data_IF_000656002569
#
_entry.id   IF_000656002569
#
_cell.length_a   1.000
_cell.length_b   1.000
_cell.length_c   1.000
_cell.angle_alpha   90.00
_cell.angle_beta   90.00
_cell.angle_gamma   90.00
#
_symmetry.space_group_name_H-M   'P 1'
#
loop_
_entity.id
_entity.type
_entity.pdbx_description
1 polymer ?
#
# COMPACT_ATOMS: atom_id res chain seq x y z
N UNK A 1 -16.86 -19.29 -2.17
CA UNK A 1 -16.05 -17.86 -2.73
C UNK A 1 -14.94 -17.87 -2.84
N UNK A 2 -13.79 -17.92 -3.51
CA UNK A 2 -12.35 -17.89 -3.35
C UNK A 2 -12.13 -16.56 -3.00
N UNK A 3 -11.00 -16.27 -2.61
CA UNK A 3 -10.18 -14.95 -2.46
C UNK A 3 -9.14 -14.35 -3.72
N UNK A 4 -9.46 -13.53 -4.06
CA UNK A 4 -8.93 -12.43 -5.00
C UNK A 4 -7.33 -12.93 -5.14
N UNK A 5 -6.50 -13.90 -6.25
CA UNK A 5 -5.48 -13.93 -6.12
C UNK A 5 -4.72 -12.78 -6.82
N UNK A 6 -3.72 -11.91 -5.45
CA UNK A 6 -2.82 -10.87 -5.45
C UNK A 6 -1.43 -11.02 -5.14
N UNK A 7 -0.81 -10.25 -6.68
CA UNK A 7 0.89 -10.33 -6.56
C UNK A 7 0.72 -8.94 -7.02
N UNK A 8 2.58 -8.72 -6.30
CA UNK A 8 3.40 -7.95 -6.96
C UNK A 8 3.87 -8.14 -8.38
N UNK A 9 3.78 -7.35 -9.33
CA UNK A 9 4.73 -6.89 -10.57
C UNK A 9 6.07 -7.32 -10.17
N UNK A 10 6.81 -7.45 -10.90
CA UNK A 10 8.19 -7.27 -10.91
C UNK A 10 8.54 -6.29 -11.63
N UNK A 11 9.90 -5.18 -10.67
CA UNK A 11 10.38 -5.77 -9.35
C UNK A 11 9.59 -5.88 -7.95
N UNK A 12 9.76 -7.13 -7.81
CA UNK A 12 8.15 -6.65 -6.42
C UNK A 12 9.33 -6.45 -5.33
N UNK A 13 9.09 -5.74 -4.39
CA UNK A 13 9.73 -5.25 -3.14
C UNK A 13 9.99 -6.02 -2.47
N UNK A 14 11.20 -5.62 -1.46
CA UNK A 14 12.28 -6.66 -0.98
C UNK A 14 11.01 -6.16 0.78
N UNK A 15 10.41 -7.39 1.07
CA UNK A 15 9.62 -7.38 2.48
C UNK A 15 9.64 -8.62 3.22
N UNK A 16 9.59 -8.85 4.51
CA UNK A 16 9.39 -10.72 4.79
C UNK A 16 8.47 -10.90 4.61
N UNK A 17 7.43 -10.70 3.79
CA UNK A 17 5.86 -11.57 3.68
C UNK A 17 5.77 -10.96 2.13
N UNK A 18 6.61 -10.54 1.46
CA UNK A 18 6.83 -11.17 -0.21
C UNK A 18 7.84 -11.76 -0.71
N UNK A 19 7.18 -12.56 -1.47
CA UNK A 19 8.19 -13.34 -2.17
C UNK A 19 9.36 -12.61 -3.36
N UNK A 20 10.30 -13.60 -4.30
CA UNK A 20 10.60 -12.59 -5.30
C UNK A 20 10.13 -12.64 -6.72
N UNK A 21 9.51 -13.26 -6.67
CA UNK A 21 7.85 -13.66 -7.62
C UNK A 21 6.98 -13.15 -7.05
N UNK A 22 6.58 -12.01 -6.76
CA UNK A 22 5.68 -11.22 -6.00
C UNK A 22 4.62 -11.82 -5.36
N UNK A 23 4.58 -13.16 -4.85
CA UNK A 23 3.59 -13.78 -4.17
C UNK A 23 3.58 -13.19 -2.57
N UNK A 24 2.43 -12.61 -1.92
CA UNK A 24 2.17 -12.14 -1.12
C UNK A 24 1.36 -13.52 0.15
N UNK A 25 2.61 -13.15 1.29
CA UNK A 25 2.04 -13.84 2.48
C UNK A 25 1.66 -13.28 3.39
N UNK A 26 -0.17 -13.35 3.31
CA UNK A 26 -0.90 -12.78 3.75
C UNK A 26 -2.12 -12.46 4.12
N UNK A 27 -2.83 -13.34 5.30
CA UNK A 27 -3.57 -14.21 5.84
C UNK A 27 -5.01 -13.77 5.28
N UNK A 28 -5.78 -12.29 5.44
CA UNK A 28 -6.44 -11.63 4.84
C UNK A 28 -6.57 -12.00 2.87
N UNK A 29 -5.48 -12.58 2.45
CA UNK A 29 -5.78 -12.99 1.08
C UNK A 29 -6.11 -14.69 0.62
N UNK A 30 -6.00 -15.10 2.16
CA UNK A 30 -6.34 -16.56 2.18
C UNK A 30 -7.32 -17.24 3.05
N UNK A 31 -6.92 -17.68 4.35
CA UNK A 31 -8.31 -18.21 5.26
C UNK A 31 -9.33 -16.94 5.98
N UNK A 32 -8.53 -15.80 6.35
CA UNK A 32 -9.25 -14.68 7.01
C UNK A 32 -9.92 -13.76 5.99
N UNK A 33 -9.93 -14.37 4.47
CA UNK A 33 -10.86 -13.46 3.65
C UNK A 33 -11.98 -13.96 3.42
N UNK A 34 -13.29 -12.47 3.31
CA UNK A 34 -14.47 -12.32 3.26
C UNK A 34 -14.54 -11.89 1.99
N UNK A 35 -16.07 -12.40 1.39
CA UNK A 35 -16.89 -11.94 0.55
C UNK A 35 -17.41 -10.67 0.54
N UNK A 36 -17.43 -9.49 1.69
CA UNK A 36 -17.73 -8.86 2.38
C UNK A 36 -16.82 -7.37 2.10
N UNK A 37 -15.69 -8.15 1.72
CA UNK A 37 -14.31 -7.22 1.96
C UNK A 37 -14.19 -6.82 0.46
N UNK A 38 -13.80 -5.21 0.40
CA UNK A 38 -13.83 -4.66 -1.09
C UNK A 38 -12.23 -4.28 -1.07
N UNK A 39 -12.08 -3.74 -2.42
CA UNK A 39 -10.53 -3.60 -2.70
C UNK A 39 -10.84 -2.05 -3.00
N UNK A 40 -10.57 -0.84 -2.13
CA UNK A 40 -10.61 0.27 -2.50
C UNK A 40 -9.07 0.65 -2.71
N UNK A 41 -9.11 1.30 -3.88
CA UNK A 41 -7.99 1.99 -4.59
C UNK A 41 -7.84 3.75 -4.43
N UNK A 42 -7.88 4.08 -2.93
CA UNK A 42 -8.30 5.74 -2.53
C UNK A 42 -7.03 6.11 -2.50
N UNK A 43 -6.06 7.48 -3.03
CA UNK A 43 -4.83 7.69 -2.43
C UNK A 43 -5.51 8.75 -1.17
N UNK A 44 -4.42 9.43 -0.68
CA UNK A 44 -4.85 9.91 0.41
C UNK A 44 -5.02 11.34 0.27
N UNK A 45 -5.93 11.94 1.00
CA UNK A 45 -6.93 13.16 0.59
C UNK A 45 -5.83 14.50 0.17
N UNK A 46 -4.71 14.22 1.10
CA UNK A 46 -3.73 15.35 0.56
C UNK A 46 -2.38 15.12 -0.22
N UNK A 47 -2.64 14.11 -1.25
CA UNK A 47 -2.11 13.63 -2.56
C UNK A 47 -1.25 14.63 -3.23
N UNK A 48 -2.19 15.38 -3.79
CA UNK A 48 -1.95 16.23 -4.64
C UNK A 48 -1.49 17.65 -4.12
N UNK A 49 -1.61 17.81 -2.86
CA UNK A 49 -0.92 18.88 -2.14
C UNK A 49 0.83 18.32 -1.57
N UNK A 50 0.67 17.50 -1.48
CA UNK A 50 2.13 16.77 -0.63
C UNK A 50 2.97 16.42 -2.15
N UNK A 51 2.26 15.91 -3.35
CA UNK A 51 3.08 15.70 -4.40
C UNK A 51 3.84 17.31 -5.04
N UNK A 52 2.97 18.33 -5.01
CA UNK A 52 3.32 19.89 -5.33
C UNK A 52 4.39 20.33 -4.68
N UNK A 53 4.31 20.32 -3.04
CA UNK A 53 5.06 20.59 -1.93
C UNK A 53 6.28 20.06 -1.89
N UNK A 54 6.24 18.45 -2.51
CA UNK A 54 7.74 17.90 -2.80
C UNK A 54 8.43 18.36 -3.93
N UNK A 55 8.89 19.76 -4.04
CA UNK A 55 9.77 20.29 -5.08
C UNK A 55 11.36 19.50 -4.96
N UNK A 56 11.84 19.51 -6.67
CA UNK A 56 12.89 19.07 -6.74
C UNK A 56 13.36 17.73 -6.33
N UNK A 57 12.46 16.69 -6.04
CA UNK A 57 13.25 15.72 -5.57
C UNK A 57 13.72 15.29 -3.90
N UNK A 58 13.10 16.77 -3.31
CA UNK A 58 13.41 16.10 -1.63
C UNK A 58 13.06 14.77 -1.59
N UNK A 59 13.78 14.39 -0.56
CA UNK A 59 13.56 13.28 0.01
C UNK A 59 12.18 13.34 1.01
N UNK A 60 11.44 11.96 0.90
CA UNK A 60 10.61 12.06 1.71
C UNK A 60 10.65 12.18 3.48
N UNK A 61 12.14 12.08 3.94
CA UNK A 61 11.83 12.32 4.93
C UNK A 61 12.36 14.04 5.15
N UNK A 62 12.49 15.18 4.24
CA UNK A 62 12.77 16.26 4.15
C UNK A 62 11.27 17.06 3.80
N UNK A 63 10.18 15.99 3.64
CA UNK A 63 9.04 16.87 3.56
C UNK A 63 8.12 17.06 4.77
N UNK A 64 7.74 18.01 5.32
CA UNK A 64 6.36 17.92 6.41
C UNK A 64 5.62 16.59 6.16
N UNK A 65 5.51 15.89 6.64
CA UNK A 65 4.28 14.92 6.96
C UNK A 65 3.31 15.47 7.79
N UNK A 66 2.12 14.92 6.69
CA UNK A 66 0.83 15.19 7.82
C UNK A 66 0.07 13.65 7.58
N UNK A 67 0.73 13.20 9.30
CA UNK A 67 -0.02 12.01 9.40
C UNK A 67 -1.30 12.07 9.54
N UNK A 68 -2.27 11.10 8.91
CA UNK A 68 -3.51 10.74 8.83
C UNK A 68 -3.57 9.60 10.11
N UNK A 69 -3.34 9.37 10.69
CA UNK A 69 -3.33 8.29 11.32
C UNK A 69 -3.52 8.37 12.77
N UNK A 70 -3.73 9.62 12.88
CA UNK A 70 -3.87 9.99 14.44
C UNK A 70 -5.35 10.09 14.84
N UNK A 71 -6.11 9.03 14.56
CA UNK A 71 -7.29 8.60 15.04
C UNK A 71 -7.66 7.04 15.28
N UNK A 72 -6.82 6.64 16.61
CA UNK A 72 -6.91 5.68 17.27
C UNK A 72 -8.53 4.97 17.82
#
# INVERSE_FOLDING_TARGET
MEAPQVIFVPPAPLHPHIYSNGHICLDILYDSWSPAMTVSSQRPTDNDRYVKNCRNGRSPKETRWWFHDDKV
#
